data_IF_778373065428
#
_entry.id   IF_778373065428
#
_cell.length_a   1.000
_cell.length_b   1.000
_cell.length_c   1.000
_cell.angle_alpha   90.00
_cell.angle_beta   90.00
_cell.angle_gamma   90.00
#
_symmetry.space_group_name_H-M   'P 1'
#
loop_
_entity.id
_entity.type
_entity.pdbx_description
1 polymer ?
#
# COMPACT_ATOMS: atom_id res chain seq x y z
N UNK A 1 -9.16 -12.53 22.85
CA UNK A 1 -10.02 -11.27 21.82
C UNK A 1 -8.51 -10.40 20.81
N UNK A 2 -8.48 -10.55 19.99
CA UNK A 2 -7.59 -9.49 19.31
C UNK A 2 -8.78 -8.41 18.68
N UNK A 3 -7.94 -7.16 19.32
CA UNK A 3 -9.21 -5.77 19.05
C UNK A 3 -9.80 -6.63 17.56
N UNK A 4 -10.77 -5.95 16.87
CA UNK A 4 -11.40 -5.81 15.75
C UNK A 4 -10.83 -4.64 14.66
N UNK A 5 -9.88 -4.56 14.81
CA UNK A 5 -9.66 -3.27 13.30
C UNK A 5 -9.61 -3.28 12.23
N UNK A 6 -10.22 -2.11 11.18
CA UNK A 6 -9.79 -2.02 9.74
C UNK A 6 -9.10 -1.42 9.81
N UNK A 7 -8.12 -1.28 8.69
CA UNK A 7 -7.30 -0.15 8.10
C UNK A 7 -7.71 0.82 7.99
N UNK A 8 -7.39 1.78 8.31
CA UNK A 8 -7.82 3.51 8.35
C UNK A 8 -7.29 3.74 7.37
N UNK A 9 -8.06 5.46 6.14
CA UNK A 9 -7.96 5.38 5.05
C UNK A 9 -6.52 6.02 4.44
N UNK A 10 -6.14 6.81 5.86
CA UNK A 10 -4.60 7.75 5.69
C UNK A 10 -3.44 6.04 6.46
N UNK A 11 -3.78 5.43 7.00
CA UNK A 11 -2.56 4.15 7.65
C UNK A 11 -1.89 3.19 6.36
N UNK A 12 -0.51 3.35 6.41
CA UNK A 12 -0.15 2.54 5.69
C UNK A 12 -0.73 1.25 6.15
N UNK A 13 -0.25 0.05 4.87
CA UNK A 13 -0.64 -1.48 5.15
C UNK A 13 0.61 -2.08 5.54
N UNK A 14 1.78 -1.29 6.05
CA UNK A 14 2.88 -1.58 7.47
C UNK A 14 2.37 -1.43 8.09
N UNK A 15 2.34 0.10 8.72
CA UNK A 15 1.77 0.37 9.89
C UNK A 15 0.48 -0.78 10.33
N UNK A 16 -0.27 -1.02 9.81
CA UNK A 16 -1.59 -1.96 9.84
C UNK A 16 -0.81 -3.20 9.86
N UNK A 17 -0.62 -3.49 9.38
CA UNK A 17 -0.05 -5.57 9.53
C UNK A 17 1.15 -5.10 10.96
N UNK A 18 1.77 -4.45 11.27
CA UNK A 18 3.03 -3.86 12.44
C UNK A 18 1.79 -3.58 13.88
N UNK A 19 0.95 -3.00 13.16
CA UNK A 19 0.00 -3.09 14.80
C UNK A 19 -0.48 -4.83 14.82
N UNK A 20 -0.94 -5.26 14.27
CA UNK A 20 -1.36 -6.48 14.75
C UNK A 20 0.06 -7.57 15.29
N UNK A 21 1.01 -7.63 14.58
CA UNK A 21 2.05 -7.82 15.46
C UNK A 21 1.99 -7.80 16.27
N UNK A 22 2.96 -6.81 16.56
CA UNK A 22 2.55 -5.66 18.12
C UNK A 22 1.74 -6.11 19.15
N UNK A 23 0.55 -6.35 18.81
CA UNK A 23 -0.43 -6.93 19.47
C UNK A 23 -0.75 -8.26 19.70
N UNK A 24 -0.26 -9.07 18.63
CA UNK A 24 -0.09 -10.49 19.03
C UNK A 24 0.94 -10.96 20.01
N UNK A 25 2.00 -10.35 20.14
CA UNK A 25 3.15 -10.66 21.09
C UNK A 25 2.23 -10.63 23.06
N UNK A 26 1.17 -9.88 22.85
CA UNK A 26 0.76 -9.71 24.15
C UNK A 26 -0.96 -10.97 24.09
N UNK A 27 -0.83 -11.30 23.20
CA UNK A 27 -2.06 -12.63 23.04
C UNK A 27 -1.36 -13.72 22.95
N UNK A 28 -1.91 -14.80 23.96
CA UNK A 28 -1.77 -16.22 24.08
C UNK A 28 -1.71 -17.11 23.18
N UNK A 29 -1.72 -16.73 22.20
CA UNK A 29 -1.84 -17.43 20.77
C UNK A 29 -1.03 -18.83 20.34
N UNK A 30 0.24 -19.09 20.76
CA UNK A 30 1.04 -19.84 21.09
C UNK A 30 1.51 -20.35 19.13
N UNK A 31 1.45 -21.47 18.87
CA UNK A 31 1.40 -21.51 17.62
C UNK A 31 0.78 -21.20 16.54
N UNK A 32 -0.40 -20.63 17.14
CA UNK A 32 -1.54 -20.11 16.20
C UNK A 32 -1.21 -18.90 15.68
N UNK A 33 -0.47 -17.84 16.53
CA UNK A 33 0.09 -16.78 16.29
C UNK A 33 0.00 -15.98 14.77
N UNK A 34 1.42 -16.66 13.75
CA UNK A 34 1.23 -16.23 12.62
C UNK A 34 -0.56 -16.31 12.27
N UNK A 35 -0.68 -17.57 11.93
CA UNK A 35 -2.36 -17.83 11.64
C UNK A 35 -3.41 -16.59 11.54
N UNK A 36 -3.33 -16.42 13.31
CA UNK A 36 -4.26 -15.54 13.67
C UNK A 36 -4.23 -13.84 12.98
N UNK A 37 -2.43 -13.38 13.25
CA UNK A 37 -2.31 -12.37 12.77
C UNK A 37 -3.00 -11.88 11.09
N UNK A 38 -2.21 -13.00 9.90
CA UNK A 38 -2.76 -13.30 8.69
C UNK A 38 -4.28 -13.29 8.54
N UNK A 39 -5.26 -13.76 9.28
CA UNK A 39 -6.47 -13.49 9.08
C UNK A 39 -7.04 -12.36 9.64
N UNK A 40 -6.70 -11.52 10.61
CA UNK A 40 -7.05 -10.12 10.85
C UNK A 40 -6.32 -9.13 9.74
N UNK A 41 -5.21 -9.52 9.13
CA UNK A 41 -4.80 -8.94 8.44
C UNK A 41 -5.93 -8.65 7.18
N UNK A 42 -5.88 -10.08 6.35
CA UNK A 42 -6.58 -10.03 5.38
C UNK A 42 -8.20 -9.73 5.72
N UNK A 43 -8.22 -9.73 6.89
CA UNK A 43 -10.00 -9.08 7.38
C UNK A 43 -10.28 -7.82 7.30
N UNK A 44 -9.25 -7.21 7.56
CA UNK A 44 -9.08 -5.72 7.74
C UNK A 44 -8.65 -4.69 6.53
N UNK A 45 -7.89 -5.18 5.78
CA UNK A 45 -6.58 -4.82 4.73
C UNK A 45 -7.54 -3.80 4.09
N UNK A 46 -8.05 -2.40 3.41
CA UNK A 46 -8.63 -1.40 2.77
C UNK A 46 -8.50 -2.00 1.01
N UNK A 47 -7.34 -1.75 0.51
CA UNK A 47 -6.64 -2.12 -0.84
C UNK A 47 -7.23 -3.60 -1.23
N UNK A 48 -8.54 -3.66 -1.57
CA UNK A 48 -9.30 -4.59 -2.40
C UNK A 48 -8.69 -5.45 -3.27
N UNK A 49 -7.63 -5.07 -4.08
CA UNK A 49 -6.97 -5.56 -5.02
C UNK A 49 -5.98 -5.93 -4.23
N UNK A 50 -4.81 -5.82 -3.18
CA UNK A 50 -4.06 -6.35 -2.48
C UNK A 50 -4.66 -7.38 -1.73
N UNK A 51 -6.26 -7.78 -1.40
CA UNK A 51 -6.53 -8.39 -0.38
C UNK A 51 -6.67 -9.83 -1.47
N UNK A 52 -7.63 -9.50 -2.84
CA UNK A 52 -7.42 -10.58 -3.64
C UNK A 52 -6.46 -11.30 -4.25
N UNK A 53 -4.91 -10.51 -4.28
CA UNK A 53 -3.89 -11.10 -4.76
C UNK A 53 -2.99 -11.65 -3.36
N UNK A 54 -3.43 -11.33 -2.20
CA UNK A 54 -2.57 -12.32 -1.07
C UNK A 54 -3.86 -13.36 -0.82
N UNK A 55 -5.26 -13.51 -1.31
CA UNK A 55 -5.86 -14.65 -1.19
C UNK A 55 -6.01 -15.56 -2.49
N UNK A 56 -5.29 -15.02 -3.37
CA UNK A 56 -4.34 -16.18 -4.26
C UNK A 56 -3.23 -16.65 -3.96
N UNK A 57 -2.65 -16.49 -3.37
CA UNK A 57 -1.21 -16.72 -2.78
C UNK A 57 -1.15 -18.13 -2.58
N UNK A 58 -0.76 -19.10 -3.08
CA UNK A 58 -0.69 -20.11 -2.22
C UNK A 58 0.27 -20.57 -1.32
N UNK A 59 0.01 -21.40 -0.24
CA UNK A 59 1.24 -21.63 0.68
C UNK A 59 1.17 -20.43 1.27
N UNK A 60 0.16 -19.34 1.81
CA UNK A 60 0.26 -17.86 2.85
C UNK A 60 1.17 -18.35 3.64
N UNK A 61 2.19 -17.55 4.14
CA UNK A 61 2.97 -17.38 4.99
C UNK A 61 2.88 -16.07 5.92
N UNK A 62 3.45 -15.46 7.34
CA UNK A 62 3.26 -14.52 7.42
C UNK A 62 4.52 -13.88 6.84
N UNK A 63 5.78 -14.01 7.10
CA UNK A 63 6.42 -13.84 5.94
C UNK A 63 6.45 -13.80 4.25
N UNK A 64 5.83 -14.38 3.60
CA UNK A 64 5.54 -14.20 2.42
C UNK A 64 4.09 -12.62 2.27
N UNK A 65 3.51 -12.94 3.09
CA UNK A 65 2.40 -12.08 3.09
C UNK A 65 3.23 -10.12 4.01
N UNK A 66 4.35 -10.20 4.34
CA UNK A 66 4.94 -8.98 4.63
C UNK A 66 5.52 -8.96 3.50
N UNK A 67 6.18 -9.73 2.47
CA UNK A 67 7.12 -9.17 1.59
C UNK A 67 6.48 -8.42 0.32
N UNK A 68 4.87 -9.20 0.52
CA UNK A 68 4.10 -8.96 -1.05
C UNK A 68 3.29 -7.61 -0.61
N UNK A 69 3.28 -7.42 0.70
CA UNK A 69 2.34 -6.07 0.79
C UNK A 69 3.34 -4.85 0.75
N UNK A 70 4.95 -5.32 1.04
CA UNK A 70 5.85 -4.33 0.68
C UNK A 70 6.71 -3.81 -0.45
N UNK A 71 6.31 -5.21 -1.45
CA UNK A 71 6.26 -5.20 -2.74
C UNK A 71 5.45 -4.47 -3.78
N UNK A 72 3.76 -4.91 -3.27
CA UNK A 72 2.68 -3.88 -3.65
C UNK A 72 2.96 -2.48 -2.98
N UNK A 73 3.53 -1.97 -2.45
CA UNK A 73 3.23 -0.71 -1.75
C UNK A 73 4.84 0.29 -2.69
N UNK A 74 5.68 -0.38 -3.26
CA UNK A 74 6.51 -0.13 -4.23
C UNK A 74 6.03 -0.06 -5.43
N UNK A 75 5.66 -1.20 -6.06
CA UNK A 75 4.48 -0.88 -7.35
C UNK A 75 4.00 0.06 -6.97
N UNK A 76 3.04 0.29 -6.44
CA UNK A 76 1.79 1.70 -6.10
C UNK A 76 2.49 2.88 -6.22
N UNK A 77 3.54 2.60 -6.02
CA UNK A 77 4.41 3.99 -5.61
C UNK A 77 4.88 4.59 -6.82
N UNK A 78 5.59 3.60 -7.64
CA UNK A 78 6.21 3.46 -9.26
C UNK A 78 5.27 3.96 -10.04
N UNK A 79 4.35 3.20 -9.97
CA UNK A 79 3.15 4.12 -11.15
C UNK A 79 2.43 5.00 -10.60
N UNK A 80 2.47 5.46 -9.28
CA UNK A 80 1.90 7.38 -9.12
C UNK A 80 3.09 8.14 -9.59
N UNK A 81 4.30 7.62 -9.37
CA UNK A 81 5.51 8.53 -9.83
C UNK A 81 5.84 8.54 -11.39
N UNK A 82 5.48 7.48 -12.14
CA UNK A 82 5.16 7.02 -13.47
C UNK A 82 4.19 8.36 -14.32
N UNK A 83 3.23 8.29 -13.59
CA UNK A 83 2.05 8.71 -13.87
C UNK A 83 2.24 10.27 -13.72
N UNK A 84 2.70 10.80 -12.58
CA UNK A 84 3.21 11.97 -12.52
C UNK A 84 4.22 12.76 -13.36
N UNK A 85 5.33 12.11 -13.18
CA UNK A 85 6.35 12.65 -14.41
C UNK A 85 5.59 12.81 -15.94
N UNK A 86 4.66 11.65 -16.72
CA UNK A 86 3.91 11.62 -17.85
C UNK A 86 2.80 12.98 -17.61
N UNK A 87 2.44 13.22 -16.22
CA UNK A 87 1.41 14.66 -16.65
C UNK A 87 2.19 15.94 -16.43
N UNK A 88 3.43 15.75 -15.82
CA UNK A 88 4.63 17.18 -16.01
C UNK A 88 5.42 17.33 -17.27
N UNK A 89 5.73 16.62 -17.84
CA UNK A 89 5.81 16.55 -19.46
C UNK A 89 4.84 17.02 -20.52
N UNK A 90 3.93 16.99 -20.34
CA UNK A 90 2.84 17.38 -20.75
C UNK A 90 2.71 19.00 -21.33
N UNK A 91 2.48 19.76 -19.73
CA UNK A 91 2.77 21.10 -19.82
C UNK A 91 3.79 21.93 -19.82
N UNK A 92 4.10 21.66 -20.89
CA UNK A 92 5.71 22.51 -21.33
C UNK A 92 5.11 23.36 -22.59
N UNK A 93 4.35 24.42 -22.03
CA UNK A 93 4.24 25.52 -23.27
C UNK A 93 5.39 26.19 -23.92
N UNK A 94 5.37 26.18 -25.23
CA UNK A 94 6.25 26.54 -25.86
C UNK A 94 5.90 27.91 -25.61
N UNK A 95 6.56 28.52 -24.81
CA UNK A 95 6.57 30.30 -25.18
C UNK A 95 6.66 30.73 -26.48
N UNK A 96 5.87 31.00 -27.00
CA UNK A 96 6.29 31.45 -28.82
C UNK A 96 6.58 32.60 -28.52
N UNK A 97 7.71 32.95 -28.97
CA UNK A 97 8.57 33.64 -29.40
C UNK A 97 8.28 34.93 -30.53
N UNK A 98 6.76 35.27 -30.06
CA UNK A 98 6.49 36.27 -31.41
C UNK A 98 5.58 37.73 -30.58
N UNK A 99 5.43 37.81 -29.19
CA UNK A 99 5.17 38.92 -28.56
C UNK A 99 6.02 39.59 -28.62
N UNK A 100 7.40 39.69 -29.56
CA UNK A 100 8.14 40.74 -29.17
C UNK A 100 8.50 41.39 -30.83
N UNK A 101 6.95 42.27 -30.67
CA UNK A 101 6.91 43.42 -31.47
C UNK A 101 5.80 44.09 -31.43
N UNK A 102 5.12 44.93 -30.51
CA UNK A 102 4.27 45.55 -30.75
C UNK A 102 4.05 46.33 -29.52
N UNK A 103 5.02 47.22 -29.04
CA UNK A 103 4.47 48.54 -28.26
C UNK A 103 5.46 49.43 -28.29
N UNK A 104 5.03 50.42 -29.05
CA UNK A 104 5.51 51.87 -29.26
C UNK A 104 7.18 52.24 -29.01
#
# INVERSE_FOLDING_TARGET
MTRHRNQQPDESNEDFVQAFKMQAEFCGFGAFKNVAIMDRVLAGLLDGNLKENLLKEESLTLDKMDKFITTWNIAKQNRRQESAMAASSTNRRVVDSKEMCCSW
#
